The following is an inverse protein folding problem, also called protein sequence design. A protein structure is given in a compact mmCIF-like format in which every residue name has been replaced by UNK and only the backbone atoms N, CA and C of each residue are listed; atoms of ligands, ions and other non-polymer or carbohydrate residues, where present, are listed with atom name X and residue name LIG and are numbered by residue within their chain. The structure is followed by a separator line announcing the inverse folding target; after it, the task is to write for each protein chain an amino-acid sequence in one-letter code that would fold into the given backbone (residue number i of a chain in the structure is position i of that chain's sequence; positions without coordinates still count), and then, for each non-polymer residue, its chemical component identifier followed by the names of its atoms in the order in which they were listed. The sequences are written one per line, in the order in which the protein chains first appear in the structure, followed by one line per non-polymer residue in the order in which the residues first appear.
data_IF_745318488299
#
_entry.id   IF_745318488299
#
_cell.length_a   1.000
_cell.length_b   1.000
_cell.length_c   1.000
_cell.angle_alpha   90.00
_cell.angle_beta   90.00
_cell.angle_gamma   90.00
#
_symmetry.space_group_name_H-M   'P 1'
#
loop_
_entity.id
_entity.type
_entity.pdbx_description
1 polymer ?
#
# COMPACT_ATOMS: atom_id res chain seq x y z
N UNK A 1 -13.94 14.28 -35.15
CA UNK A 1 -13.90 12.85 -35.70
C UNK A 1 -13.35 12.05 -35.42
N UNK A 2 -13.73 11.00 -34.40
CA UNK A 2 -12.65 9.46 -34.25
C UNK A 2 -13.35 9.22 -33.15
N UNK A 3 -14.46 7.94 -33.74
CA UNK A 3 -14.54 6.92 -32.66
C UNK A 3 -13.78 5.63 -32.59
N UNK A 4 -12.99 5.05 -31.56
CA UNK A 4 -13.36 3.84 -31.68
C UNK A 4 -14.01 2.97 -30.81
N UNK A 5 -15.40 2.64 -31.25
CA UNK A 5 -16.23 1.53 -30.92
C UNK A 5 -15.19 0.19 -31.02
N UNK A 6 -15.26 -0.29 -29.79
CA UNK A 6 -14.62 -1.26 -30.10
C UNK A 6 -15.77 -2.14 -28.89
N UNK A 7 -15.73 -3.42 -29.05
CA UNK A 7 -16.45 -4.02 -28.33
C UNK A 7 -16.37 -4.19 -26.86
N UNK A 8 -17.25 -3.80 -25.87
CA UNK A 8 -17.42 -4.09 -24.40
C UNK A 8 -17.00 -5.67 -23.86
N UNK A 9 -16.11 -6.25 -24.09
CA UNK A 9 -15.48 -7.47 -24.06
C UNK A 9 -14.37 -7.77 -24.79
N UNK A 10 -13.68 -6.93 -25.12
CA UNK A 10 -12.29 -7.22 -25.58
C UNK A 10 -11.23 -7.55 -24.22
N UNK A 11 -11.14 -8.49 -23.54
CA UNK A 11 -10.63 -8.74 -22.28
C UNK A 11 -8.72 -8.10 -23.15
N UNK A 12 -8.46 -7.09 -22.46
CA UNK A 12 -6.70 -6.79 -22.93
C UNK A 12 -6.16 -8.06 -22.62
N UNK A 13 -5.12 -8.24 -23.01
CA UNK A 13 -4.30 -9.68 -23.02
C UNK A 13 -2.83 -9.14 -22.58
N UNK A 14 -2.74 -7.97 -22.21
CA UNK A 14 -1.56 -7.12 -21.98
C UNK A 14 -1.84 -5.82 -21.02
N UNK A 15 -3.50 -6.52 -19.99
CA UNK A 15 -3.52 -5.67 -19.14
C UNK A 15 -2.59 -6.50 -17.44
N UNK A 16 -2.41 -4.92 -16.88
CA UNK A 16 -1.66 -5.49 -16.14
C UNK A 16 -2.59 -5.32 -14.80
N UNK A 17 -2.52 -6.92 -13.98
CA UNK A 17 -3.33 -6.86 -13.07
C UNK A 17 -2.71 -6.63 -11.27
N UNK A 18 -3.63 -6.22 -10.38
CA UNK A 18 -3.37 -6.49 -9.25
C UNK A 18 -3.88 -7.25 -8.17
N UNK A 19 -3.51 -7.54 -7.00
CA UNK A 19 -2.87 -8.86 -6.41
C UNK A 19 -4.57 -9.23 -5.90
N UNK A 20 -5.59 -8.54 -6.38
CA UNK A 20 -7.02 -8.59 -6.04
C UNK A 20 -7.53 -8.84 -7.83
N UNK A 21 -6.96 -8.15 -8.75
CA UNK A 21 -7.35 -9.10 -9.72
C UNK A 21 -6.54 -10.03 -10.10
N UNK A 22 -6.02 -10.23 -9.72
CA UNK A 22 -5.48 -11.81 -9.67
C UNK A 22 -6.18 -13.02 -8.74
N UNK A 23 -6.46 -12.95 -7.85
CA UNK A 23 -7.61 -13.61 -6.65
C UNK A 23 -8.46 -13.71 -7.76
N UNK A 24 -9.32 -12.76 -8.10
CA UNK A 24 -10.88 -12.74 -8.89
C UNK A 24 -10.38 -13.52 -9.93
N UNK A 25 -9.41 -13.86 -10.84
CA UNK A 25 -9.01 -14.25 -12.04
C UNK A 25 -8.84 -16.27 -11.67
N UNK A 26 -8.38 -16.42 -10.38
CA UNK A 26 -8.58 -17.62 -9.70
C UNK A 26 -9.95 -18.07 -8.73
N UNK A 27 -10.60 -16.88 -9.44
CA UNK A 27 -12.67 -17.46 -9.07
C UNK A 27 -12.25 -18.02 -7.61
N UNK A 28 -11.55 -17.14 -6.43
CA UNK A 28 -11.78 -17.02 -5.04
C UNK A 28 -11.15 -18.27 -4.51
N UNK A 29 -9.98 -18.97 -5.47
CA UNK A 29 -9.64 -19.91 -4.57
C UNK A 29 -8.11 -20.05 -4.09
N UNK A 30 -8.13 -18.31 -4.17
CA UNK A 30 -6.11 -17.86 -3.87
C UNK A 30 -6.69 -16.40 -3.33
N UNK A 31 -6.20 -16.33 -2.13
CA UNK A 31 -6.83 -14.38 -1.39
C UNK A 31 -5.41 -14.01 -1.77
N UNK A 32 -6.03 -12.15 -1.87
CA UNK A 32 -5.01 -11.23 -1.95
C UNK A 32 -3.43 -11.30 -1.56
N UNK A 33 -3.67 -11.79 -0.35
CA UNK A 33 -2.49 -11.89 0.75
C UNK A 33 -1.29 -13.11 0.13
N UNK A 34 -2.17 -14.23 -0.76
CA UNK A 34 -1.44 -14.92 -1.16
C UNK A 34 -0.72 -14.73 -2.29
N UNK A 35 -1.08 -14.04 -3.39
CA UNK A 35 -0.48 -13.54 -4.48
C UNK A 35 0.28 -12.64 -4.03
N UNK A 36 0.41 -11.83 -3.15
CA UNK A 36 1.73 -10.86 -2.56
C UNK A 36 2.52 -11.70 -1.89
N UNK A 37 2.36 -12.86 -1.42
CA UNK A 37 3.50 -13.72 -0.72
C UNK A 37 4.44 -14.74 -1.71
N UNK A 38 3.30 -14.76 -3.26
CA UNK A 38 4.08 -15.31 -4.20
C UNK A 38 5.13 -13.97 -4.84
N UNK A 39 4.17 -12.82 -5.08
CA UNK A 39 5.67 -11.66 -5.63
C UNK A 39 6.61 -11.76 -4.38
N UNK A 40 6.92 -11.70 -3.26
CA UNK A 40 7.71 -11.41 -2.33
C UNK A 40 8.69 -13.12 -2.61
N UNK A 41 8.04 -14.16 -2.09
CA UNK A 41 8.98 -15.54 -2.86
C UNK A 41 9.32 -15.72 -4.29
N UNK A 42 9.14 -14.08 -5.05
CA UNK A 42 9.54 -14.70 -6.11
C UNK A 42 9.08 -15.32 -7.61
N UNK A 43 7.83 -16.31 -7.21
CA UNK A 43 7.45 -17.38 -7.82
C UNK A 43 6.54 -16.91 -8.86
N UNK A 44 6.03 -15.42 -8.49
CA UNK A 44 5.14 -14.85 -9.84
C UNK A 44 6.03 -13.52 -10.14
N UNK A 45 6.20 -13.64 -11.36
CA UNK A 45 6.35 -12.36 -12.04
C UNK A 45 6.58 -10.84 -12.07
N UNK A 46 6.64 -9.55 -11.65
CA UNK A 46 5.73 -8.78 -11.38
C UNK A 46 6.31 -7.38 -11.83
N UNK A 47 5.78 -6.06 -12.21
CA UNK A 47 6.44 -5.09 -12.31
C UNK A 47 5.91 -4.21 -11.36
N UNK A 48 6.99 -3.39 -10.78
CA UNK A 48 6.96 -2.18 -10.03
C UNK A 48 6.55 -0.95 -10.97
N UNK A 49 5.40 -0.85 -10.44
CA UNK A 49 4.87 0.82 -10.54
C UNK A 49 5.01 1.97 -9.37
N UNK A 50 6.32 2.94 -9.35
CA UNK A 50 6.63 3.50 -8.42
C UNK A 50 5.37 5.00 -8.13
N UNK A 51 4.77 4.66 -8.83
CA UNK A 51 3.60 6.36 -8.96
C UNK A 51 2.31 5.55 -8.13
N UNK A 52 2.07 4.69 -7.95
CA UNK A 52 0.89 3.56 -7.30
C UNK A 52 0.79 4.05 -5.87
N UNK A 53 2.25 4.39 -5.18
CA UNK A 53 2.31 4.27 -3.34
C UNK A 53 2.56 2.96 -3.62
N UNK A 54 3.42 2.89 -1.56
CA UNK A 54 3.78 1.66 -1.70
C UNK A 54 3.04 0.14 -1.43
N UNK A 55 1.43 0.30 -1.01
CA UNK A 55 0.90 -0.63 -0.71
C UNK A 55 0.42 -1.01 -2.00
N UNK A 56 0.56 -0.84 -3.13
CA UNK A 56 -0.43 -1.27 -4.85
C UNK A 56 0.38 -0.75 -5.80
N UNK A 57 2.06 -1.07 -5.13
CA UNK A 57 3.05 -0.44 -6.57
C UNK A 57 3.05 -1.84 -7.43
N UNK A 58 2.79 -3.05 -6.98
CA UNK A 58 3.10 -3.85 -7.75
C UNK A 58 1.84 -4.86 -8.42
N UNK A 59 2.18 -4.87 -10.35
CA UNK A 59 1.23 -5.79 -11.50
C UNK A 59 1.86 -7.00 -12.18
N UNK A 60 0.91 -7.69 -12.39
CA UNK A 60 1.35 -8.63 -13.01
C UNK A 60 0.87 -8.49 -14.24
N UNK A 61 1.54 -9.13 -15.59
CA UNK A 61 0.63 -9.01 -16.75
C UNK A 61 -0.40 -10.48 -16.66
N UNK A 62 -1.13 -9.92 -17.49
CA UNK A 62 -2.50 -11.66 -16.87
C UNK A 62 -2.11 -12.37 -17.77
N UNK A 63 -1.09 -12.61 -19.14
CA UNK A 63 -0.71 -13.55 -19.24
C UNK A 63 0.01 -14.54 -18.18
N UNK A 64 0.76 -14.11 -17.78
CA UNK A 64 1.57 -14.47 -16.86
C UNK A 64 1.16 -14.85 -15.36
N UNK A 65 -0.11 -13.68 -14.92
CA UNK A 65 -1.09 -14.25 -13.82
C UNK A 65 -1.62 -16.04 -13.65
N UNK A 66 -2.30 -16.01 -15.09
CA UNK A 66 -3.04 -17.08 -16.34
C UNK A 66 -2.03 -18.12 -15.91
N UNK A 67 -0.99 -17.80 -16.67
CA UNK A 67 0.65 -19.39 -16.80
C UNK A 67 0.52 -19.82 -15.35
N UNK A 68 0.86 -18.83 -14.31
CA UNK A 68 1.38 -19.64 -13.34
C UNK A 68 0.09 -20.04 -12.63
N UNK A 69 -0.87 -19.62 -12.61
CA UNK A 69 -2.93 -20.13 -11.92
C UNK A 69 -2.78 -21.08 -12.43
N UNK A 70 -2.52 -21.70 -13.77
CA UNK A 70 -2.91 -22.84 -14.64
C UNK A 70 -1.71 -24.22 -13.89
N UNK A 71 -0.36 -23.49 -13.86
CA UNK A 71 0.78 -24.48 -13.50
C UNK A 71 0.62 -24.97 -12.18
N UNK A 72 0.03 -23.65 -11.15
CA UNK A 72 -0.69 -24.45 -10.01
C UNK A 72 -1.87 -24.85 -9.28
N UNK A 73 -2.79 -24.73 -10.00
CA UNK A 73 -3.67 -24.55 -9.60
C UNK A 73 -4.44 -25.67 -10.75
N UNK A 74 -4.21 -25.92 -11.43
CA UNK A 74 -4.31 -27.22 -12.67
C UNK A 74 -4.92 -26.19 -13.53
N UNK A 75 -5.96 -26.85 -14.83
CA UNK A 75 -6.97 -26.56 -15.65
C UNK A 75 -7.51 -25.34 -14.67
N UNK A 76 -7.39 -23.57 -14.74
CA UNK A 76 -8.18 -23.04 -14.43
C UNK A 76 -9.57 -23.25 -15.02
N UNK A 77 -10.68 -23.04 -13.80
CA UNK A 77 -12.23 -22.50 -14.82
C UNK A 77 -11.80 -22.12 -15.42
N UNK A 78 -12.06 -21.73 -16.88
CA UNK A 78 -12.70 -21.08 -17.73
C UNK A 78 -13.42 -19.82 -16.87
N UNK A 79 -13.20 -18.80 -16.74
CA UNK A 79 -14.08 -18.15 -15.72
C UNK A 79 -15.42 -18.09 -15.95
N UNK A 80 -15.52 -18.46 -14.48
CA UNK A 80 -17.36 -18.84 -13.87
C UNK A 80 -18.11 -17.41 -14.46
N UNK A 81 -18.58 -17.15 -15.38
CA UNK A 81 -19.84 -16.51 -16.11
C UNK A 81 -21.13 -16.98 -14.81
N UNK A 82 -20.76 -15.92 -14.27
CA UNK A 82 -22.18 -16.12 -13.02
C UNK A 82 -22.86 -17.18 -13.42
N UNK A 83 -23.03 -18.34 -13.06
CA UNK A 83 -24.02 -19.57 -12.95
C UNK A 83 -24.23 -20.11 -11.81
N UNK A 84 -25.04 -19.77 -10.73
CA UNK A 84 -25.61 -20.54 -9.73
C UNK A 84 -25.27 -21.89 -9.98
N UNK A 85 -24.86 -22.53 -8.68
CA UNK A 85 -25.42 -23.99 -8.13
C UNK A 85 -25.06 -23.87 -6.90
N UNK A 86 -25.97 -24.39 -6.27
CA UNK A 86 -25.99 -24.87 -4.77
C UNK A 86 -26.09 -26.31 -5.45
N UNK A 87 -25.17 -26.94 -4.67
CA UNK A 87 -24.74 -28.48 -4.11
C UNK A 87 -24.55 -28.79 -3.20
N UNK A 88 -25.07 -28.93 -2.11
CA UNK A 88 -25.19 -30.48 -1.05
C UNK A 88 -23.92 -30.97 -0.94
N UNK A 89 -23.78 -31.54 0.47
CA UNK A 89 -22.68 -32.34 0.98
C UNK A 89 -23.06 -33.86 0.84
N UNK A 90 -22.35 -34.72 0.19
CA UNK A 90 -22.36 -35.68 0.03
C UNK A 90 -22.07 -36.77 1.09
N UNK A 91 -23.24 -37.97 1.09
CA UNK A 91 -23.40 -39.38 1.96
C UNK A 91 -22.30 -40.42 1.17
N UNK A 92 -21.64 -40.79 2.52
CA UNK A 92 -21.43 -42.41 1.95
C UNK A 92 -21.24 -43.05 3.55
N UNK A 93 -22.28 -43.88 4.43
CA UNK A 93 -21.67 -45.60 3.93
C UNK A 93 -22.88 -46.42 4.54
N UNK A 94 -22.81 -47.64 3.80
CA UNK A 94 -24.32 -48.38 3.99
C UNK A 94 -24.21 -49.28 5.53
N UNK A 95 -24.97 -49.92 5.37
CA UNK A 95 -26.47 -50.25 4.84
C UNK A 95 -27.40 -51.43 6.07
N UNK A 96 -28.49 -50.92 5.78
CA UNK A 96 -29.61 -52.13 6.16
C UNK A 96 -30.90 -52.01 6.20
N UNK A 97 -31.54 -52.43 5.05
CA UNK A 97 -33.39 -52.47 5.71
C UNK A 97 -34.35 -51.98 5.80
N UNK A 98 -34.88 -51.35 5.39
CA UNK A 98 -36.26 -50.93 5.57
C UNK A 98 -37.59 -50.01 4.25
N UNK A 99 -38.78 -50.62 4.04
CA UNK A 99 -39.61 -49.83 2.41
C UNK A 99 -39.08 -48.62 2.57
N UNK A 100 -38.91 -47.99 1.67
CA UNK A 100 -39.38 -46.01 0.95
C UNK A 100 -40.56 -45.25 1.98
N UNK A 101 -40.02 -44.45 2.76
CA UNK A 101 -41.15 -43.90 3.25
C UNK A 101 -41.20 -42.38 2.06
N UNK A 102 -42.12 -42.44 1.45
CA UNK A 102 -42.42 -41.45 0.56
C UNK A 102 -42.40 -40.30 1.14
N UNK A 103 -41.72 -38.79 0.57
CA UNK A 103 -40.97 -37.94 1.32
C UNK A 103 -42.57 -36.88 1.66
N UNK A 104 -43.40 -36.52 2.51
CA UNK A 104 -44.47 -35.83 3.15
C UNK A 104 -44.61 -34.85 1.58
N UNK A 105 -45.06 -34.82 0.95
CA UNK A 105 -45.72 -33.34 0.06
C UNK A 105 -45.70 -32.68 0.59
N UNK A 106 -44.35 -31.58 0.59
CA UNK A 106 -44.26 -30.42 1.30
C UNK A 106 -45.53 -29.32 0.86
N UNK A 107 -46.33 -29.16 1.72
CA UNK A 107 -47.83 -28.24 1.50
C UNK A 107 -47.40 -27.25 0.65
N UNK A 108 -47.89 -26.34 -0.03
CA UNK A 108 -47.53 -25.15 -0.58
C UNK A 108 -47.93 -24.00 0.56
N UNK A 109 -48.27 -24.30 1.72
CA UNK A 109 -48.29 -23.35 3.17
C UNK A 109 -46.48 -23.36 3.43
N UNK A 110 -45.77 -24.87 3.41
CA UNK A 110 -44.44 -24.89 3.97
C UNK A 110 -43.41 -24.39 2.89
N UNK A 111 -43.75 -24.50 2.22
CA UNK A 111 -43.17 -23.44 0.77
C UNK A 111 -43.23 -22.24 0.74
N UNK A 112 -44.16 -21.44 1.38
CA UNK A 112 -44.55 -20.60 1.69
C UNK A 112 -44.04 -19.77 2.54
N UNK A 113 -43.93 -19.98 3.85
CA UNK A 113 -43.29 -20.43 4.66
C UNK A 113 -41.70 -20.25 5.15
N UNK A 114 -41.52 -21.29 4.63
CA UNK A 114 -39.80 -21.45 4.28
C UNK A 114 -39.19 -20.21 3.45
N UNK A 115 -40.08 -20.13 2.22
CA UNK A 115 -39.39 -18.60 1.52
C UNK A 115 -39.66 -17.09 2.48
N UNK A 116 -40.52 -17.20 3.05
CA UNK A 116 -40.82 -15.82 3.86
C UNK A 116 -39.41 -16.22 5.47
N UNK A 117 -39.46 -16.97 5.37
CA UNK A 117 -38.08 -17.51 6.39
C UNK A 117 -37.15 -17.00 5.78
N UNK A 118 -36.48 -17.33 4.56
CA UNK A 118 -35.60 -17.24 3.42
C UNK A 118 -35.55 -15.47 3.22
N UNK A 119 -36.90 -14.89 3.03
CA UNK A 119 -36.62 -13.48 3.04
C UNK A 119 -36.16 -12.95 4.21
N UNK A 120 -37.05 -13.30 5.53
CA UNK A 120 -36.62 -12.56 7.02
C UNK A 120 -34.75 -12.91 6.87
N UNK A 121 -34.64 -13.97 6.55
CA UNK A 121 -32.81 -14.03 6.49
C UNK A 121 -31.80 -13.32 6.22
N UNK A 122 -32.88 -13.24 4.61
CA UNK A 122 -32.05 -12.35 3.39
C UNK A 122 -32.12 -10.85 4.18
N UNK A 123 -32.94 -10.27 4.49
CA UNK A 123 -33.06 -8.67 4.93
C UNK A 123 -32.34 -9.14 6.26
N UNK A 124 -32.32 -9.79 7.12
CA UNK A 124 -31.32 -9.59 8.40
C UNK A 124 -30.40 -9.91 7.98
N UNK A 125 -29.40 -10.44 6.77
CA UNK A 125 -28.26 -10.44 6.75
C UNK A 125 -27.65 -9.22 5.86
N UNK A 126 -28.57 -8.55 5.16
CA UNK A 126 -28.72 -7.80 4.70
C UNK A 126 -28.45 -6.19 5.34
N UNK A 127 -28.89 -6.40 6.71
CA UNK A 127 -28.55 -5.24 7.54
C UNK A 127 -27.52 -5.52 8.64
N UNK A 128 -27.51 -6.78 8.97
CA UNK A 128 -26.04 -7.11 9.07
C UNK A 128 -25.34 -6.34 8.25
N UNK A 129 -24.63 -6.54 7.09
CA UNK A 129 -24.12 -5.84 6.01
C UNK A 129 -23.97 -4.71 6.13
N UNK A 130 -24.54 -4.24 6.12
CA UNK A 130 -25.27 -2.10 5.83
C UNK A 130 -24.55 -2.00 7.82
N UNK A 131 -24.57 -2.25 8.91
CA UNK A 131 -24.43 -2.12 9.71
C UNK A 131 -23.15 -2.35 10.13
N UNK A 132 -22.12 -3.60 9.41
CA UNK A 132 -20.81 -3.60 9.44
C UNK A 132 -20.05 -2.60 8.22
N UNK A 133 -20.38 -2.04 7.28
CA UNK A 133 -20.26 -1.47 6.51
C UNK A 133 -20.61 0.23 6.82
N UNK A 134 -21.33 0.45 7.73
CA UNK A 134 -21.15 1.97 8.78
C UNK A 134 -20.21 1.92 9.76
N UNK A 135 -20.18 0.47 10.24
CA UNK A 135 -19.54 0.72 11.45
C UNK A 135 -17.97 0.38 10.61
N UNK A 136 -17.76 0.11 9.17
CA UNK A 136 -16.49 0.26 8.79
C UNK A 136 -15.68 2.08 8.55
N UNK A 137 -17.08 2.18 8.25
CA UNK A 137 -16.99 3.76 7.14
C UNK A 137 -16.81 4.97 8.89
N UNK A 138 -17.40 4.72 9.97
CA UNK A 138 -16.88 5.43 11.04
C UNK A 138 -15.74 5.41 11.10
N UNK A 139 -14.91 4.05 11.81
CA UNK A 139 -13.76 3.56 12.14
C UNK A 139 -13.07 4.29 11.04
N UNK A 140 -13.02 4.37 9.79
CA UNK A 140 -12.11 4.91 8.55
C UNK A 140 -12.47 6.35 8.66
N UNK A 141 -13.17 7.21 9.37
CA UNK A 141 -13.37 8.45 9.45
C UNK A 141 -12.96 8.94 10.91
N UNK A 142 -12.60 8.01 11.79
CA UNK A 142 -12.26 8.54 13.35
C UNK A 142 -10.81 8.30 13.16
N UNK A 143 -9.83 7.08 12.26
CA UNK A 143 -8.58 7.10 11.64
C UNK A 143 -7.87 8.23 10.92
N UNK A 144 -9.20 8.92 10.13
CA UNK A 144 -8.57 9.56 9.08
C UNK A 144 -8.33 10.89 10.26
N UNK A 145 -9.04 11.33 10.88
CA UNK A 145 -9.26 12.41 11.79
C UNK A 145 -7.22 12.74 12.78
N UNK A 146 -7.42 11.23 12.80
CA UNK A 146 -6.27 11.33 13.98
C UNK A 146 -4.51 11.36 13.52
N UNK A 147 -5.29 10.50 11.81
CA UNK A 147 -3.71 10.87 10.85
C UNK A 147 -3.30 12.05 10.66
N UNK A 148 -4.78 13.27 10.21
CA UNK A 148 -4.25 14.62 10.40
C UNK A 148 -3.64 15.31 11.34
N UNK A 149 -4.44 14.69 12.91
CA UNK A 149 -3.98 15.37 14.32
C UNK A 149 -2.39 15.05 14.12
N UNK A 150 -2.20 13.54 13.87
CA UNK A 150 -0.91 13.59 14.13
C UNK A 150 0.04 14.01 12.71
N UNK A 151 -0.51 14.05 11.78
CA UNK A 151 0.53 14.84 10.60
C UNK A 151 0.83 16.32 11.08
N UNK A 152 -0.47 17.18 11.73
CA UNK A 152 -0.27 18.65 12.19
C UNK A 152 1.15 18.11 13.42
N UNK A 153 0.78 17.82 14.44
CA UNK A 153 2.00 17.58 15.69
C UNK A 153 3.20 17.28 14.95
N UNK A 154 3.14 16.39 13.91
CA UNK A 154 4.54 16.03 13.33
C UNK A 154 5.46 17.29 12.46
N UNK A 155 4.52 18.43 11.63
CA UNK A 155 5.04 19.89 11.40
C UNK A 155 5.31 20.50 12.17
N UNK A 156 4.58 20.15 13.82
CA UNK A 156 4.93 21.68 14.50
C UNK A 156 6.02 21.08 15.14
N UNK A 157 6.61 19.61 15.52
CA UNK A 157 8.01 19.90 15.87
C UNK A 157 8.72 19.56 14.81
N UNK A 158 8.80 19.10 13.44
CA UNK A 158 9.95 19.89 12.21
C UNK A 158 9.78 21.23 12.23
N UNK A 159 8.94 22.28 12.73
CA UNK A 159 9.31 23.52 12.32
C UNK A 159 9.93 23.68 14.22
N UNK A 160 9.59 23.22 15.14
CA UNK A 160 10.37 23.72 17.06
C UNK A 160 12.22 23.26 15.98
N UNK A 161 12.46 22.29 15.28
CA UNK A 161 13.86 21.48 15.86
C UNK A 161 14.33 22.50 14.71
N UNK A 162 14.09 22.69 13.28
CA UNK A 162 14.56 23.74 12.76
C UNK A 162 14.83 24.82 13.37
N UNK A 163 13.66 25.54 13.95
CA UNK A 163 14.28 26.57 15.33
C UNK A 163 15.43 26.84 15.63
N UNK A 164 15.28 25.68 16.34
CA UNK A 164 16.65 25.15 17.15
C UNK A 164 17.75 25.33 16.95
N UNK A 165 17.94 24.60 15.54
CA UNK A 165 19.25 24.43 14.69
C UNK A 165 19.33 26.01 13.74
N UNK A 166 18.63 26.75 13.96
CA UNK A 166 18.96 28.43 13.68
C UNK A 166 19.57 28.79 14.40
N UNK A 167 19.07 28.88 15.48
CA UNK A 167 19.30 29.61 16.93
C UNK A 167 20.84 29.09 17.14
N UNK A 168 21.15 27.44 17.08
CA UNK A 168 22.33 27.19 17.56
C UNK A 168 23.55 27.54 16.26
N UNK A 169 23.04 27.88 15.24
CA UNK A 169 23.92 28.58 14.50
C UNK A 169 24.47 30.18 14.30
N UNK A 170 22.76 30.60 14.92
CA UNK A 170 23.27 32.18 15.04
C UNK A 170 24.35 32.18 16.28
N UNK A 171 24.40 31.55 17.04
CA UNK A 171 25.45 31.36 18.57
C UNK A 171 26.42 30.74 18.25
N UNK A 172 26.44 30.18 16.96
CA UNK A 172 27.76 29.76 16.98
C UNK A 172 28.79 30.49 15.96
N UNK A 173 27.32 31.31 15.12
CA UNK A 173 28.65 32.72 14.56
C UNK A 173 28.79 33.59 15.41
N UNK A 174 28.01 33.95 16.47
CA UNK A 174 28.10 34.91 17.30
C UNK A 174 29.28 34.84 18.15
N UNK A 175 29.85 33.57 18.56
CA UNK A 175 30.65 33.18 19.09
C UNK A 175 32.40 33.49 18.51
N UNK A 176 32.40 33.08 16.82
CA UNK A 176 33.40 33.23 15.85
C UNK A 176 33.80 34.74 15.98
N UNK A 177 32.40 35.65 16.22
CA UNK A 177 32.85 37.05 15.82
C UNK A 177 33.34 37.33 17.14
N UNK A 178 32.87 37.07 18.14
CA UNK A 178 33.51 37.32 19.60
C UNK A 178 34.95 37.04 19.69
N UNK A 179 35.37 35.78 19.12
CA UNK A 179 36.42 35.13 19.01
C UNK A 179 37.76 35.96 18.10
N UNK A 180 37.16 36.29 17.25
CA UNK A 180 37.90 37.33 15.91
C UNK A 180 37.81 38.44 16.71
N UNK A 181 37.03 39.00 17.34
CA UNK A 181 37.33 40.81 17.95
C UNK A 181 38.61 40.43 19.18
N UNK A 182 38.40 39.11 19.81
CA UNK A 182 39.66 39.00 20.81
C UNK A 182 40.79 39.14 20.27
N UNK A 183 40.81 37.98 19.22
CA UNK A 183 42.46 38.17 18.34
C UNK A 183 42.71 39.16 18.26
N UNK A 184 41.97 40.09 17.54
CA UNK A 184 42.17 41.50 17.08
C UNK A 184 42.62 42.49 18.21
N UNK A 185 42.16 41.92 19.25
CA UNK A 185 42.37 42.84 20.42
C UNK A 185 43.97 42.62 21.56
N UNK A 186 43.80 41.00 21.45
CA UNK A 186 44.81 40.50 22.41
C UNK A 186 46.20 40.60 20.90
N UNK A 187 45.96 40.96 19.92
CA UNK A 187 46.92 41.33 18.96
C UNK A 187 48.21 41.56 19.28
N UNK A 188 49.09 41.68 19.92
CA UNK A 188 50.04 42.85 20.47
C UNK A 188 50.55 43.94 19.26
N UNK A 189 50.38 45.18 19.23
CA UNK A 189 50.91 46.11 18.30
C UNK A 189 52.08 45.75 17.90
N UNK A 190 52.37 46.05 16.58
CA UNK A 190 53.82 46.15 16.08
C UNK A 190 55.16 46.89 16.66
N UNK A 191 56.37 46.50 16.31
CA UNK A 191 57.30 45.88 15.55
C UNK A 191 58.31 44.92 15.80
N UNK A 192 59.15 44.70 15.13
CA UNK A 192 60.15 45.68 14.87
C UNK A 192 60.66 46.38 12.96
N UNK A 193 60.79 47.49 13.25
CA UNK A 193 61.66 48.06 11.84
C UNK A 193 63.25 47.43 12.11
N UNK A 194 62.97 46.58 11.09
CA UNK A 194 64.78 46.54 10.82
C UNK A 194 64.91 47.14 9.76
N UNK A 195 65.89 48.33 10.83
CA UNK A 195 66.19 49.39 9.94
C UNK A 195 67.28 48.36 8.81
N UNK A 196 67.45 48.44 7.22
CA UNK A 196 67.82 48.12 6.52
C UNK A 196 68.79 48.98 6.27
N UNK A 197 69.80 49.82 7.35
CA UNK A 197 71.07 50.60 6.86
C UNK A 197 72.27 49.38 6.54
N UNK A 198 71.92 48.90 5.66
CA UNK A 198 73.29 48.22 5.18
C UNK A 198 73.80 49.09 3.85
N UNK A 199 73.72 50.38 4.25
CA UNK A 199 74.58 51.33 3.27
C UNK A 199 76.05 50.28 2.96
N UNK A 200 75.92 50.80 1.71
CA UNK A 200 76.91 49.77 0.48
C UNK A 200 78.54 49.95 0.99
N UNK A 201 79.15 48.76 0.73
CA UNK A 201 81.17 48.64 0.85
C UNK A 201 80.90 50.01 -0.30
N UNK A 202 81.55 50.98 0.09
CA UNK A 202 82.64 52.36 -0.70
C UNK A 202 83.87 51.29 -1.04
N UNK A 203 84.00 51.13 -2.75
CA UNK A 203 85.06 50.82 -2.82
C UNK A 203 85.57 51.99 -4.44
N UNK A 204 86.04 53.08 -4.06
CA UNK A 204 86.82 53.28 -5.12
C UNK A 204 87.95 53.06 -5.37
N UNK A 205 88.33 52.90 -6.93
CA UNK A 205 89.69 53.19 -7.80
C UNK A 205 91.34 52.44 -7.07
N UNK A 206 91.94 51.88 -7.20
CA UNK A 206 93.12 52.42 -8.60
C UNK A 206 93.47 50.72 -8.92
#
# INVERSE_FOLDING_TARGET
MATPDGPPGAIDPDSLLTADGIAELAGGMVKPNTVRSWWRNGSLPYEVFPELGAKSNKRTRRRDAERFLRRKLGDLPAAPLTETSMATPTESDEPHANPSPTPPSASSADLLDTLASLKAAADSAMQALIAEAEHHAQMAAAQAAVSRAQAEADTIRAQADAKRVETLKHLQNVFRGYDLALTTHLQPAYPPHFDSTAEQPHTPQR
#
